data_IF_571672693395
#
_entry.id   IF_571672693395
#
_cell.length_a   1.000
_cell.length_b   1.000
_cell.length_c   1.000
_cell.angle_alpha   90.00
_cell.angle_beta   90.00
_cell.angle_gamma   90.00
#
_symmetry.space_group_name_H-M   'P 1'
#
loop_
_entity.id
_entity.type
_entity.pdbx_description
1 polymer ?
#
# COMPACT_ATOMS: atom_id res chain seq x y z
N UNK A 1 32.22 -5.76 10.27
CA UNK A 1 31.16 -4.74 10.64
C UNK A 1 31.81 -3.53 10.42
N UNK A 2 31.23 -2.95 9.36
CA UNK A 2 32.16 -1.91 9.01
C UNK A 2 30.78 -0.50 8.77
N UNK A 3 30.99 0.64 8.92
CA UNK A 3 30.32 1.89 8.29
C UNK A 3 30.59 2.31 7.27
N UNK A 4 30.27 2.52 6.34
CA UNK A 4 30.45 3.67 5.40
C UNK A 4 29.90 4.97 4.80
N UNK A 5 30.71 5.65 4.96
CA UNK A 5 29.92 7.12 5.17
C UNK A 5 29.89 7.62 3.52
N UNK A 6 28.77 7.93 2.97
CA UNK A 6 28.40 9.36 1.81
C UNK A 6 28.55 10.44 1.92
N UNK A 7 29.05 11.43 1.36
CA UNK A 7 29.47 12.52 1.44
C UNK A 7 29.46 13.15 -0.31
N UNK A 8 28.92 13.80 -0.90
CA UNK A 8 29.38 14.59 -2.06
C UNK A 8 30.57 15.38 -2.24
N UNK A 9 31.01 15.45 -1.00
CA UNK A 9 32.63 16.71 -1.00
C UNK A 9 33.29 15.05 -0.74
N UNK A 10 33.30 14.09 -0.49
CA UNK A 10 34.01 12.67 -0.57
C UNK A 10 34.51 12.64 -2.04
N UNK A 11 35.24 11.40 -1.60
CA UNK A 11 35.77 10.54 -2.95
C UNK A 11 35.78 9.08 -3.08
N UNK A 12 34.94 8.68 -4.39
CA UNK A 12 35.36 7.27 -4.56
C UNK A 12 36.78 5.98 -4.63
N UNK A 13 37.70 6.94 -4.51
CA UNK A 13 38.89 6.43 -4.20
C UNK A 13 39.42 6.23 -2.60
N UNK A 14 38.32 6.76 -1.54
CA UNK A 14 38.71 6.50 -0.65
C UNK A 14 38.00 5.34 -0.08
N UNK A 15 38.36 4.59 1.30
CA UNK A 15 37.69 3.67 1.52
C UNK A 15 36.55 3.90 2.11
N UNK A 16 35.51 5.20 2.98
CA UNK A 16 34.49 4.92 2.90
C UNK A 16 34.42 5.20 4.88
N UNK A 17 35.39 4.61 5.43
CA UNK A 17 34.98 4.27 6.57
C UNK A 17 34.82 5.12 7.96
N UNK A 18 35.23 6.56 7.64
CA UNK A 18 35.11 7.41 8.35
C UNK A 18 34.58 8.58 7.29
N UNK A 19 33.65 9.78 8.47
CA UNK A 19 32.85 11.50 7.41
C UNK A 19 33.98 11.47 6.66
N UNK A 20 35.48 11.73 7.23
CA UNK A 20 36.90 12.48 6.39
C UNK A 20 36.73 11.71 5.19
N UNK A 21 37.05 10.48 5.54
CA UNK A 21 37.54 9.79 4.08
C UNK A 21 36.04 8.64 3.43
N UNK A 22 34.65 10.08 3.61
CA UNK A 22 33.50 9.21 2.49
C UNK A 22 33.62 9.26 1.03
N UNK A 23 33.00 8.29 0.73
CA UNK A 23 32.45 8.19 -0.79
C UNK A 23 31.66 9.53 -1.23
N UNK A 24 32.22 10.02 -2.54
CA UNK A 24 31.14 10.90 -3.02
C UNK A 24 29.78 10.78 -3.51
N UNK A 25 29.70 9.59 -3.93
CA UNK A 25 28.24 8.90 -4.46
C UNK A 25 27.87 7.26 -3.96
N UNK A 26 27.07 6.77 -4.78
CA UNK A 26 26.49 5.62 -4.43
C UNK A 26 27.68 4.36 -5.45
N UNK A 27 28.15 4.95 -6.30
CA UNK A 27 29.15 4.04 -7.09
C UNK A 27 29.57 2.97 -6.45
N UNK A 28 30.59 3.01 -5.38
CA UNK A 28 31.46 1.89 -4.60
C UNK A 28 30.59 1.05 -4.04
N UNK A 29 29.21 1.68 -3.31
CA UNK A 29 27.98 0.69 -2.63
C UNK A 29 27.43 -0.10 -3.46
N UNK A 30 27.02 0.24 -4.54
CA UNK A 30 26.43 -0.34 -5.46
C UNK A 30 26.96 -1.53 -6.23
N UNK A 31 28.25 -1.70 -5.35
CA UNK A 31 29.14 -3.09 -6.86
C UNK A 31 29.57 -4.04 -5.54
N UNK A 32 29.13 -3.55 -3.80
CA UNK A 32 29.52 -4.44 -2.73
C UNK A 32 28.57 -5.27 -2.21
N UNK A 33 28.82 -6.56 -1.48
CA UNK A 33 27.70 -7.11 -1.05
C UNK A 33 27.80 -6.73 0.68
N UNK A 34 26.96 -6.05 1.11
CA UNK A 34 26.50 -5.64 2.82
C UNK A 34 26.79 -7.01 3.29
N UNK A 35 27.98 -6.60 4.73
CA UNK A 35 27.87 -8.24 5.28
C UNK A 35 27.10 -7.50 6.95
N UNK A 36 26.24 -8.89 7.47
CA UNK A 36 25.50 -8.45 8.69
C UNK A 36 26.23 -8.01 9.25
N UNK A 37 25.77 -6.51 10.08
CA UNK A 37 25.82 -5.34 10.58
C UNK A 37 26.44 -4.42 10.08
N UNK A 38 26.64 -4.66 9.07
CA UNK A 38 27.03 -3.09 8.03
C UNK A 38 26.31 -1.86 7.67
N UNK A 39 26.25 -1.04 7.97
CA UNK A 39 25.50 0.45 8.13
C UNK A 39 26.43 1.16 7.15
N UNK A 40 25.55 1.83 5.96
CA UNK A 40 25.62 2.78 5.46
C UNK A 40 24.99 4.31 5.90
N UNK A 41 25.93 5.59 5.87
CA UNK A 41 25.01 6.41 6.15
C UNK A 41 25.48 7.87 5.31
N UNK A 42 24.49 7.96 4.87
CA UNK A 42 24.42 9.16 3.98
C UNK A 42 24.23 10.93 5.02
N UNK A 43 25.15 11.54 4.88
CA UNK A 43 25.04 12.92 4.96
C UNK A 43 24.01 13.82 4.68
N UNK A 44 23.64 14.47 6.51
CA UNK A 44 22.22 15.42 5.80
C UNK A 44 22.84 16.57 5.75
N UNK A 45 21.88 17.15 4.99
CA UNK A 45 21.26 18.60 4.10
C UNK A 45 22.25 18.20 2.70
N UNK A 46 22.56 16.87 2.24
CA UNK A 46 23.27 16.67 1.38
C UNK A 46 21.61 16.13 0.04
N UNK A 47 22.30 16.23 -1.41
CA UNK A 47 21.58 15.56 -2.42
C UNK A 47 22.32 15.17 -3.30
N UNK A 48 21.67 13.44 -3.59
CA UNK A 48 22.30 13.02 -4.74
C UNK A 48 21.42 12.61 -5.87
N UNK A 49 22.19 12.64 -6.84
CA UNK A 49 21.37 11.84 -8.37
C UNK A 49 22.30 10.49 -8.72
N UNK A 50 21.07 9.94 -8.41
CA UNK A 50 21.73 8.18 -8.71
C UNK A 50 21.25 7.21 -7.98
N UNK A 51 21.21 6.49 -8.64
CA UNK A 51 20.42 4.88 -7.84
C UNK A 51 21.39 4.22 -6.89
N UNK A 52 20.87 4.33 -5.32
CA UNK A 52 21.50 3.25 -4.57
C UNK A 52 21.41 2.21 -4.75
N UNK A 53 22.15 0.88 -4.93
CA UNK A 53 21.57 0.10 -4.82
C UNK A 53 22.28 -1.18 -4.01
N UNK A 54 21.44 -1.89 -3.77
CA UNK A 54 22.09 -2.23 -2.57
C UNK A 54 22.03 -4.11 -2.24
N UNK A 55 22.44 -4.70 -1.72
CA UNK A 55 22.99 -6.36 -1.71
C UNK A 55 23.48 -6.72 -0.87
N UNK A 56 22.93 -7.75 -0.31
CA UNK A 56 23.26 -8.28 1.00
C UNK A 56 22.33 -8.90 2.09
N UNK A 57 22.48 -9.13 3.04
CA UNK A 57 21.54 -9.76 3.83
C UNK A 57 22.16 -9.58 5.88
N UNK A 58 21.46 -9.01 6.45
CA UNK A 58 21.59 -9.41 7.54
C UNK A 58 21.38 -10.50 8.83
N UNK A 59 21.59 -10.50 10.27
CA UNK A 59 21.33 -11.60 10.65
C UNK A 59 20.27 -11.32 11.86
N UNK A 60 19.35 -11.88 12.75
CA UNK A 60 19.10 -11.53 13.78
C UNK A 60 19.56 -10.29 14.81
N UNK A 61 21.12 -10.84 15.17
CA UNK A 61 21.67 -10.06 15.78
C UNK A 61 22.90 -8.32 15.28
N UNK A 62 22.53 -8.73 13.90
CA UNK A 62 23.16 -8.22 13.03
C UNK A 62 23.04 -7.38 12.18
N UNK A 63 22.10 -6.33 11.89
CA UNK A 63 20.83 -6.27 11.02
C UNK A 63 21.93 -5.05 10.39
N UNK A 64 21.59 -5.36 8.64
CA UNK A 64 22.26 -4.02 8.02
C UNK A 64 21.53 -3.09 7.78
N UNK A 65 22.70 -2.01 8.08
CA UNK A 65 21.64 -0.36 8.05
C UNK A 65 21.37 0.41 7.63
N UNK A 66 20.68 1.12 6.53
CA UNK A 66 21.14 2.75 5.80
C UNK A 66 20.21 3.67 6.92
N UNK A 67 21.07 4.78 7.02
CA UNK A 67 20.88 5.89 8.08
C UNK A 67 21.53 7.17 7.42
N UNK A 68 21.29 8.23 8.28
CA UNK A 68 21.95 9.44 8.12
C UNK A 68 23.31 9.74 8.78
N UNK A 69 24.00 10.58 9.03
CA UNK A 69 25.02 11.10 9.98
C UNK A 69 25.02 12.77 9.93
N UNK A 70 25.43 13.71 10.72
CA UNK A 70 25.53 15.01 10.39
C UNK A 70 24.40 15.65 11.26
N UNK A 71 24.30 16.92 10.72
CA UNK A 71 23.08 18.01 11.17
C UNK A 71 22.55 18.56 9.77
N UNK A 72 21.57 19.20 9.97
CA UNK A 72 20.50 19.52 8.94
C UNK A 72 19.35 18.59 8.49
N UNK A 73 18.67 19.13 7.05
CA UNK A 73 17.74 17.96 6.74
C UNK A 73 18.20 17.05 6.15
N UNK A 74 16.86 15.89 6.03
CA UNK A 74 17.32 14.53 5.87
C UNK A 74 17.86 15.01 4.24
N UNK A 75 19.01 13.24 4.34
CA UNK A 75 19.70 13.36 3.39
C UNK A 75 18.64 13.08 1.91
N UNK A 76 19.05 13.58 0.84
CA UNK A 76 17.89 13.25 -0.63
C UNK A 76 17.90 12.52 -1.46
N UNK A 77 17.52 11.51 -2.01
CA UNK A 77 18.25 10.97 -3.59
C UNK A 77 16.85 11.24 -4.46
N UNK A 78 17.39 12.25 -5.12
CA UNK A 78 16.40 13.04 -5.61
C UNK A 78 17.14 12.51 -7.48
N UNK A 79 15.91 11.87 -8.51
CA UNK A 79 16.50 11.62 -9.80
C UNK A 79 15.57 12.60 -10.27
N UNK A 80 16.02 12.01 -11.84
CA UNK A 80 15.77 13.23 -13.22
C UNK A 80 14.14 13.31 -13.58
N UNK A 81 13.50 12.08 -12.99
CA UNK A 81 11.90 12.20 -13.21
C UNK A 81 11.64 11.26 -14.56
N UNK A 82 12.33 10.19 -14.71
CA UNK A 82 12.24 9.55 -15.79
C UNK A 82 11.37 8.19 -15.01
N UNK A 83 10.50 7.95 -15.55
CA UNK A 83 9.18 6.32 -15.21
C UNK A 83 10.02 5.58 -14.77
N UNK A 84 11.61 5.06 -15.70
CA UNK A 84 12.26 3.94 -15.67
C UNK A 84 13.08 4.25 -14.75
N UNK A 85 13.27 5.34 -13.98
CA UNK A 85 14.28 5.31 -12.59
C UNK A 85 13.68 5.23 -11.41
N UNK A 86 14.48 4.92 -10.41
CA UNK A 86 14.48 4.51 -9.02
C UNK A 86 15.05 5.45 -8.07
N UNK A 87 14.86 5.68 -6.56
CA UNK A 87 15.69 6.35 -5.83
C UNK A 87 16.53 5.19 -5.13
N UNK A 88 16.11 3.91 -4.64
CA UNK A 88 16.57 2.95 -3.83
C UNK A 88 16.04 1.59 -4.43
N UNK A 89 17.20 1.07 -4.89
CA UNK A 89 16.65 -0.53 -4.72
C UNK A 89 17.09 -1.68 -3.99
N UNK A 90 16.91 -2.39 -2.84
CA UNK A 90 17.02 -3.39 -2.22
C UNK A 90 16.83 -5.04 -2.66
N UNK A 91 17.99 -5.46 -3.00
CA UNK A 91 17.78 -6.97 -3.71
C UNK A 91 17.91 -7.87 -2.39
N UNK A 92 16.83 -8.56 -2.35
CA UNK A 92 16.56 -9.56 -1.39
C UNK A 92 17.12 -9.37 0.26
N UNK A 93 16.22 -8.12 0.62
CA UNK A 93 16.72 -7.92 1.88
C UNK A 93 16.26 -8.83 3.34
N UNK A 94 17.16 -8.71 4.48
CA UNK A 94 16.37 -9.61 5.20
C UNK A 94 17.32 -9.35 6.69
N UNK A 95 16.99 -9.13 8.06
CA UNK A 95 17.33 -8.27 8.44
C UNK A 95 17.69 -6.96 8.27
N UNK A 96 17.12 -5.57 7.69
CA UNK A 96 17.19 -4.76 6.94
C UNK A 96 16.59 -3.52 7.44
N UNK A 97 17.12 -2.59 7.62
CA UNK A 97 16.85 -1.50 8.47
C UNK A 97 17.29 -0.42 7.46
N UNK A 98 16.12 0.71 7.20
CA UNK A 98 16.68 1.72 6.47
C UNK A 98 15.63 3.07 7.35
N UNK A 99 16.08 4.12 7.48
CA UNK A 99 15.72 5.47 8.35
C UNK A 99 16.45 6.44 8.17
N UNK A 100 15.62 7.89 8.14
CA UNK A 100 15.89 9.09 7.83
C UNK A 100 16.14 9.27 6.62
N UNK A 101 15.33 9.08 5.66
CA UNK A 101 15.75 9.69 4.34
C UNK A 101 14.72 10.41 3.21
N UNK A 102 15.12 11.12 2.81
CA UNK A 102 14.63 11.65 1.46
C UNK A 102 14.11 10.99 0.64
N UNK A 103 13.95 10.66 -0.24
CA UNK A 103 13.50 9.96 -1.75
C UNK A 103 12.89 10.69 -2.70
N UNK A 104 12.89 11.31 -3.73
CA UNK A 104 11.46 12.03 -4.87
C UNK A 104 12.46 12.13 -6.48
N UNK A 105 11.30 12.24 -7.34
CA UNK A 105 11.64 12.54 -8.76
C UNK A 105 12.35 11.37 -9.66
N UNK A 106 11.03 10.35 -9.35
CA UNK A 106 11.47 9.02 -10.03
C UNK A 106 10.11 8.31 -11.04
N UNK A 107 10.48 7.25 -11.31
CA UNK A 107 9.15 6.17 -11.78
C UNK A 107 9.01 5.90 -10.36
N UNK A 108 9.97 5.14 -9.83
CA UNK A 108 9.50 4.76 -7.84
C UNK A 108 10.24 4.73 -7.11
N UNK A 109 10.29 5.16 -5.75
CA UNK A 109 11.24 5.48 -4.39
C UNK A 109 11.96 4.55 -4.01
N UNK A 110 11.46 3.97 -3.35
CA UNK A 110 12.28 2.47 -2.53
C UNK A 110 11.27 1.28 -3.08
N UNK A 111 12.37 0.52 -3.59
CA UNK A 111 11.71 -0.90 -4.44
C UNK A 111 12.55 -1.74 -3.65
N UNK A 112 11.88 -2.69 -3.02
CA UNK A 112 12.79 -3.70 -2.16
C UNK A 112 12.32 -4.99 -3.10
N UNK A 113 13.35 -5.58 -3.58
CA UNK A 113 12.86 -6.68 -4.59
C UNK A 113 13.65 -7.71 -4.46
N UNK A 114 12.51 -8.88 -4.63
CA UNK A 114 12.55 -10.35 -4.47
C UNK A 114 13.08 -10.95 -5.63
N UNK A 115 13.81 -11.43 -5.88
CA UNK A 115 14.46 -12.18 -6.65
C UNK A 115 14.38 -13.59 -7.11
N UNK A 116 13.34 -14.46 -6.59
CA UNK A 116 13.16 -16.07 -6.47
C UNK A 116 13.85 -16.29 -5.18
N UNK A 117 13.90 -15.07 -4.21
CA UNK A 117 14.32 -15.23 -3.05
C UNK A 117 12.97 -15.37 -1.76
N UNK A 118 13.36 -16.40 -0.64
CA UNK A 118 12.18 -16.58 -0.31
C UNK A 118 12.30 -16.88 1.87
N UNK A 119 11.57 -16.64 2.65
CA UNK A 119 11.90 -16.96 3.90
C UNK A 119 12.42 -15.98 4.12
N UNK A 120 12.55 -14.33 3.92
CA UNK A 120 13.02 -13.91 4.31
C UNK A 120 12.56 -12.40 5.68
N UNK A 121 13.57 -11.80 6.32
CA UNK A 121 12.48 -11.68 7.75
C UNK A 121 13.00 -10.24 8.23
N UNK A 122 12.18 -9.46 8.78
CA UNK A 122 12.05 -8.08 9.66
C UNK A 122 12.78 -7.62 8.85
N UNK A 123 12.38 -6.83 7.96
CA UNK A 123 12.65 -5.35 7.23
C UNK A 123 12.16 -4.44 7.85
N UNK A 124 12.90 -3.28 7.73
CA UNK A 124 12.25 -1.93 9.06
C UNK A 124 12.85 -0.79 8.16
N UNK A 125 11.55 -0.25 7.83
CA UNK A 125 11.49 1.21 7.32
C UNK A 125 11.08 2.30 8.25
N UNK A 126 11.61 3.35 8.45
CA UNK A 126 11.63 4.37 10.06
C UNK A 126 12.05 5.61 9.34
N UNK A 127 10.89 6.82 9.44
CA UNK A 127 10.97 8.07 8.84
C UNK A 127 11.67 8.14 7.29
N UNK A 128 10.56 8.14 6.58
CA UNK A 128 11.09 8.24 5.50
C UNK A 128 10.07 9.33 4.81
N UNK A 129 10.93 9.95 4.16
CA UNK A 129 9.88 11.15 2.92
C UNK A 129 10.01 10.28 1.37
N UNK A 130 9.18 10.26 0.99
CA UNK A 130 8.98 9.53 -0.44
C UNK A 130 7.92 10.45 -1.24
N UNK A 131 8.01 11.12 -2.05
CA UNK A 131 7.34 11.77 -3.11
C UNK A 131 7.88 11.81 -4.66
N UNK A 132 6.60 12.74 -5.58
CA UNK A 132 7.17 12.75 -6.98
C UNK A 132 7.57 11.57 -7.60
N UNK A 133 6.58 10.84 -7.86
CA UNK A 133 6.59 9.24 -7.93
C UNK A 133 5.91 9.32 -9.14
N UNK A 134 6.08 8.76 -10.22
CA UNK A 134 5.39 9.13 -11.78
C UNK A 134 5.83 7.76 -12.80
N UNK A 135 5.69 6.53 -11.69
CA UNK A 135 6.32 5.73 -12.96
C UNK A 135 5.08 5.28 -13.81
N UNK A 136 5.23 4.01 -15.14
CA UNK A 136 3.59 3.94 -15.87
C UNK A 136 3.19 2.98 -15.12
N UNK A 137 1.99 3.01 -14.66
CA UNK A 137 1.64 1.44 -14.29
C UNK A 137 -0.25 1.60 -15.26
N UNK A 138 -0.12 0.66 -15.83
CA UNK A 138 -0.82 0.64 -17.50
C UNK A 138 -1.54 1.83 -17.90
N UNK A 139 -0.61 2.24 -18.84
CA UNK A 139 -1.02 3.07 -19.97
C UNK A 139 -2.55 3.40 -20.02
N UNK A 140 -3.49 4.06 -19.93
CA UNK A 140 -4.80 4.18 -20.21
C UNK A 140 -5.16 3.21 -21.50
N UNK A 141 -5.78 2.18 -20.69
CA UNK A 141 -6.46 1.51 -22.13
C UNK A 141 -5.64 0.00 -22.19
N UNK A 142 -4.15 0.19 -21.53
CA UNK A 142 -3.77 -1.11 -21.73
C UNK A 142 -4.16 -2.08 -21.34
N UNK A 143 -4.48 -3.33 -21.88
CA UNK A 143 -4.93 -4.68 -21.44
C UNK A 143 -3.65 -5.57 -20.94
N UNK A 144 -4.17 -6.48 -20.40
CA UNK A 144 -2.74 -7.51 -19.66
C UNK A 144 -2.24 -8.16 -21.30
N UNK A 145 -2.77 -7.94 -22.31
CA UNK A 145 -2.07 -8.38 -23.53
C UNK A 145 -1.33 -7.63 -24.27
N UNK A 146 -1.39 -6.39 -23.66
CA UNK A 146 -0.50 -5.57 -24.11
C UNK A 146 1.44 -5.43 -24.00
N UNK A 147 1.70 -5.64 -25.05
CA UNK A 147 3.52 -6.26 -25.29
C UNK A 147 4.30 -4.74 -24.15
N UNK A 148 4.14 -3.60 -24.31
CA UNK A 148 4.37 -2.93 -23.34
C UNK A 148 4.41 -2.86 -21.63
N UNK A 149 2.65 -3.29 -21.42
CA UNK A 149 2.77 -4.16 -20.32
C UNK A 149 3.20 -4.93 -19.57
N UNK A 150 3.26 -6.03 -20.94
CA UNK A 150 4.27 -7.32 -20.57
C UNK A 150 5.71 -7.20 -20.55
N UNK A 151 6.43 -5.95 -20.79
CA UNK A 151 7.81 -5.83 -20.53
C UNK A 151 7.97 -5.09 -19.76
N UNK A 152 7.18 -4.25 -19.26
CA UNK A 152 7.23 -3.52 -17.40
C UNK A 152 6.68 -4.51 -16.75
N UNK A 153 6.44 -5.93 -17.02
CA UNK A 153 6.27 -7.13 -15.85
C UNK A 153 7.39 -8.14 -15.49
N UNK A 154 8.13 -8.06 -16.48
CA UNK A 154 8.95 -9.50 -16.81
C UNK A 154 10.30 -8.72 -15.97
N UNK A 155 10.37 -7.12 -15.75
CA UNK A 155 12.01 -6.87 -15.48
C UNK A 155 11.99 -6.19 -14.38
N UNK A 156 11.15 -5.77 -13.06
CA UNK A 156 11.57 -4.86 -11.97
C UNK A 156 9.88 -4.47 -11.43
N UNK A 157 9.04 -4.56 -12.58
CA UNK A 157 7.86 -3.67 -11.70
C UNK A 157 7.84 -1.79 -11.67
N UNK A 158 8.98 -1.78 -12.45
CA UNK A 158 9.19 0.09 -12.37
C UNK A 158 8.62 0.80 -12.43
N UNK A 159 7.29 0.09 -13.46
CA UNK A 159 5.69 0.99 -13.69
C UNK A 159 5.25 1.21 -12.60
N UNK A 160 5.23 0.96 -11.47
CA UNK A 160 4.23 1.09 -10.55
C UNK A 160 4.15 2.33 -9.75
N UNK A 161 4.78 3.26 -9.85
CA UNK A 161 5.09 4.88 -9.18
C UNK A 161 4.75 5.02 -7.96
N UNK A 162 4.86 3.75 -7.10
CA UNK A 162 4.88 3.40 -5.67
C UNK A 162 6.15 4.93 -5.32
N UNK A 163 6.00 4.72 -3.64
CA UNK A 163 6.54 5.74 -3.04
C UNK A 163 7.58 4.39 -1.92
N UNK A 164 7.19 3.79 -1.99
CA UNK A 164 7.90 2.35 -1.34
C UNK A 164 6.96 1.35 -1.89
N UNK A 165 7.64 0.12 -1.81
CA UNK A 165 7.18 -1.01 -3.00
C UNK A 165 7.66 -2.20 -2.46
N UNK A 166 7.12 -3.42 -2.52
CA UNK A 166 7.71 -5.03 -1.95
C UNK A 166 7.39 -5.81 -3.26
N UNK A 167 7.94 -5.87 -4.01
CA UNK A 167 7.60 -7.46 -5.12
C UNK A 167 8.88 -7.78 -5.15
N UNK A 168 9.22 -8.56 -6.57
CA UNK A 168 9.88 -9.45 -6.78
C UNK A 168 8.95 -10.81 -8.09
N UNK A 169 9.78 -12.01 -8.27
CA UNK A 169 9.78 -13.24 -9.06
C UNK A 169 9.54 -14.49 -8.42
N UNK A 170 8.42 -15.05 -8.60
CA UNK A 170 8.59 -16.54 -8.45
C UNK A 170 8.03 -17.38 -9.44
N UNK A 171 8.23 -18.44 -9.07
CA UNK A 171 7.47 -19.57 -10.47
C UNK A 171 6.33 -20.20 -9.95
N UNK A 172 5.89 -21.14 -10.51
CA UNK A 172 4.65 -22.26 -10.43
C UNK A 172 4.97 -23.04 -9.01
N UNK A 173 6.05 -23.78 -9.01
CA UNK A 173 6.65 -24.38 -7.64
C UNK A 173 6.69 -23.61 -6.80
N UNK A 174 7.23 -22.36 -6.72
CA UNK A 174 7.35 -21.57 -5.23
C UNK A 174 6.29 -20.05 -5.30
N UNK A 175 4.88 -20.36 -6.15
CA UNK A 175 4.11 -19.15 -5.88
C UNK A 175 3.15 -19.08 -4.11
N UNK A 176 3.35 -20.71 -3.77
CA UNK A 176 2.75 -20.69 -2.25
C UNK A 176 4.06 -20.20 -1.32
N UNK A 177 5.19 -19.93 -1.76
CA UNK A 177 6.34 -19.37 -0.62
C UNK A 177 6.29 -18.12 -0.15
N UNK A 178 6.56 -18.16 0.98
CA UNK A 178 6.81 -16.77 1.92
C UNK A 178 8.07 -16.01 1.54
N UNK A 179 7.65 -14.69 1.25
CA UNK A 179 8.30 -14.37 0.62
C UNK A 179 9.24 -13.20 1.68
N UNK A 180 8.26 -12.42 2.65
CA UNK A 180 8.65 -11.35 3.71
C UNK A 180 7.76 -11.72 4.68
N UNK A 181 8.19 -11.87 5.75
CA UNK A 181 7.75 -11.90 7.40
C UNK A 181 8.43 -10.98 8.24
N UNK A 182 7.65 -10.07 9.08
CA UNK A 182 8.06 -9.03 9.70
C UNK A 182 8.31 -7.52 9.39
N UNK A 183 7.96 -7.16 8.39
CA UNK A 183 8.12 -6.22 7.51
C UNK A 183 7.18 -5.28 8.26
N UNK A 184 7.85 -3.47 8.53
CA UNK A 184 7.39 -2.92 9.26
C UNK A 184 7.63 -1.13 8.27
N UNK A 185 6.87 -0.69 7.93
CA UNK A 185 6.96 0.96 8.42
C UNK A 185 6.17 1.93 9.12
N UNK A 186 6.99 3.10 9.84
CA UNK A 186 6.39 3.62 10.69
C UNK A 186 6.92 4.94 10.37
N UNK A 187 6.07 6.02 10.61
CA UNK A 187 6.80 7.68 10.70
C UNK A 187 7.16 8.04 9.45
N UNK A 188 6.11 7.48 7.95
CA UNK A 188 6.72 7.81 6.86
C UNK A 188 5.61 8.86 6.18
N UNK A 189 5.95 9.88 5.33
CA UNK A 189 5.35 10.63 4.18
C UNK A 189 5.40 10.23 3.19
N UNK A 190 4.00 9.92 2.44
CA UNK A 190 4.58 9.58 0.98
C UNK A 190 3.19 10.07 -0.19
N UNK A 191 3.56 11.32 -0.72
CA UNK A 191 2.97 12.35 -1.06
C UNK A 191 3.56 12.04 -2.92
N UNK A 192 2.52 13.05 -3.82
CA UNK A 192 2.69 12.79 -5.35
C UNK A 192 3.07 12.13 -5.82
N UNK A 193 2.25 10.90 -5.76
CA UNK A 193 2.67 9.48 -5.93
C UNK A 193 1.44 8.76 -6.84
N UNK A 194 1.65 7.57 -7.38
CA UNK A 194 0.63 7.01 -8.54
C UNK A 194 0.10 6.05 -7.49
N UNK A 195 1.20 5.44 -6.52
CA UNK A 195 0.61 4.47 -5.72
C UNK A 195 1.78 4.86 -4.24
N UNK A 196 1.05 5.11 -3.27
CA UNK A 196 1.32 5.40 -1.89
C UNK A 196 2.90 3.87 -1.04
N UNK A 197 2.13 3.32 -0.85
CA UNK A 197 3.02 1.68 -0.02
C UNK A 197 2.17 0.90 -0.81
N UNK A 198 2.70 -0.18 -1.60
CA UNK A 198 2.51 -1.19 -1.77
C UNK A 198 3.51 -2.63 -1.67
N UNK A 199 2.18 -3.44 -1.48
CA UNK A 199 2.99 -5.18 -1.52
C UNK A 199 2.29 -5.86 -2.68
N UNK A 200 3.10 -5.56 -3.59
CA UNK A 200 2.67 -5.98 -4.69
C UNK A 200 3.22 -7.32 -5.38
N UNK A 201 2.48 -8.58 -5.48
CA UNK A 201 3.02 -9.55 -5.44
C UNK A 201 1.83 -10.10 -6.66
N UNK A 202 0.97 -9.93 -7.23
CA UNK A 202 -0.21 -10.64 -7.77
C UNK A 202 0.71 -10.18 -8.86
N UNK A 203 1.78 -11.66 -9.38
CA UNK A 203 2.29 -11.72 -10.96
C UNK A 203 0.87 -11.88 -11.75
N UNK A 204 0.50 -10.74 -12.76
CA UNK A 204 -0.97 -11.46 -13.71
C UNK A 204 -0.24 -12.74 -14.71
N UNK A 205 1.12 -13.07 -14.95
CA UNK A 205 0.96 -14.29 -15.34
C UNK A 205 0.20 -15.63 -14.64
N UNK A 206 0.33 -15.29 -12.80
CA UNK A 206 -0.57 -16.29 -12.17
C UNK A 206 -1.58 -15.59 -11.52
N UNK A 207 -1.81 -14.50 -12.44
CA UNK A 207 -3.73 -13.92 -11.67
C UNK A 207 -4.94 -14.43 -12.60
N UNK A 208 -4.51 -15.84 -12.81
CA UNK A 208 -5.75 -16.50 -12.49
C UNK A 208 -6.24 -16.58 -11.42
N UNK A 209 -5.77 -15.45 -10.05
CA UNK A 209 -6.48 -15.48 -8.93
C UNK A 209 -5.92 -17.23 -8.11
N UNK A 210 -6.08 -18.16 -8.30
CA UNK A 210 -5.95 -19.68 -7.37
C UNK A 210 -4.57 -19.92 -6.60
N UNK A 211 -3.91 -18.65 -6.42
CA UNK A 211 -2.17 -18.82 -7.04
C UNK A 211 -1.50 -18.40 -6.13
N UNK A 212 -1.63 -17.39 -5.95
CA UNK A 212 -0.21 -17.18 -4.99
C UNK A 212 -1.09 -17.34 -3.42
N UNK A 213 -2.22 -17.26 -3.06
CA UNK A 213 -2.92 -17.39 -1.70
C UNK A 213 -1.91 -16.26 -0.72
N UNK A 214 -2.67 -15.60 0.51
CA UNK A 214 -2.43 -15.07 1.33
C UNK A 214 -1.18 -14.91 2.19
N UNK A 215 -0.38 -15.58 1.88
CA UNK A 215 1.12 -16.21 2.61
C UNK A 215 1.95 -15.58 2.24
N UNK A 216 2.15 -14.30 0.85
CA UNK A 216 3.03 -13.91 0.67
C UNK A 216 4.12 -12.96 1.63
N UNK A 217 3.33 -12.04 2.58
CA UNK A 217 4.13 -11.06 3.24
C UNK A 217 2.90 -11.72 4.48
N UNK A 218 3.72 -11.67 5.49
CA UNK A 218 3.15 -12.17 7.00
C UNK A 218 3.89 -11.29 8.24
N UNK A 219 2.60 -11.04 8.96
CA UNK A 219 3.13 -10.13 10.63
C UNK A 219 3.93 -8.77 9.83
N UNK A 220 2.93 -8.11 9.16
CA UNK A 220 2.91 -6.25 8.82
C UNK A 220 2.70 -5.55 9.42
N UNK A 221 3.18 -4.42 9.70
CA UNK A 221 2.99 -3.48 10.40
C UNK A 221 2.85 -2.14 9.73
N UNK A 222 2.00 -1.54 9.59
CA UNK A 222 2.14 0.28 9.12
C UNK A 222 1.46 0.95 9.89
N UNK A 223 2.15 2.24 10.65
CA UNK A 223 1.83 2.68 11.62
C UNK A 223 2.52 4.24 11.43
N UNK A 224 1.84 5.43 12.04
CA UNK A 224 1.96 6.33 11.89
C UNK A 224 2.52 7.32 10.41
N UNK A 225 1.88 6.79 8.95
CA UNK A 225 1.60 6.95 7.92
C UNK A 225 0.90 8.39 8.01
N UNK A 226 1.41 9.10 6.71
CA UNK A 226 1.00 10.13 6.28
C UNK A 226 0.76 9.87 4.64
N UNK A 227 -0.06 9.34 3.69
CA UNK A 227 -0.36 9.21 2.76
C UNK A 227 -1.41 10.35 2.13
N UNK A 228 -0.68 11.02 1.09
CA UNK A 228 -1.84 12.55 0.94
C UNK A 228 -1.41 12.18 -0.73
N UNK A 229 -2.20 13.28 -1.47
CA UNK A 229 -2.12 13.63 -2.83
C UNK A 229 -1.48 12.23 -3.69
N UNK A 230 -1.81 11.39 -3.39
CA UNK A 230 -1.52 9.95 -3.97
C UNK A 230 -2.70 10.05 -5.33
N UNK A 231 -2.91 11.03 -6.22
CA UNK A 231 -3.74 11.10 -6.99
C UNK A 231 -2.99 11.40 -8.28
N UNK A 232 -1.76 11.30 -8.55
CA UNK A 232 -1.43 11.62 -10.40
C UNK A 232 -2.07 10.94 -10.78
N UNK A 233 -2.77 12.02 -11.91
CA UNK A 233 -3.47 11.19 -13.20
C UNK A 233 -2.68 10.27 -14.48
N UNK A 234 -3.44 9.91 -14.59
CA UNK A 234 -2.76 8.56 -15.13
C UNK A 234 -2.40 7.30 -14.77
N UNK A 235 -1.33 8.06 -13.84
CA UNK A 235 -0.61 6.85 -12.99
C UNK A 235 -1.04 6.49 -11.89
N UNK A 236 -2.27 6.52 -11.48
CA UNK A 236 -2.60 6.17 -9.57
C UNK A 236 -2.72 5.05 -9.78
N UNK A 237 -2.49 4.62 -8.55
CA UNK A 237 -2.70 3.01 -7.68
C UNK A 237 -3.79 3.43 -6.40
N UNK A 238 -3.76 2.73 -5.29
CA UNK A 238 -4.11 2.72 -3.94
C UNK A 238 -2.83 3.38 -3.62
N UNK A 239 -3.44 4.28 -2.46
CA UNK A 239 -2.38 4.77 -1.21
C UNK A 239 -1.95 4.06 -0.67
N UNK A 240 -2.96 2.73 -0.29
CA UNK A 240 -1.97 1.70 0.11
C UNK A 240 -2.52 0.18 -0.33
N UNK A 241 -1.62 -0.44 -1.12
CA UNK A 241 -1.90 -1.45 -1.90
C UNK A 241 -1.31 -2.74 -1.08
N UNK A 242 -2.54 -3.47 -0.70
CA UNK A 242 -2.06 -4.74 0.39
C UNK A 242 -2.54 -6.27 -0.33
N UNK A 243 -1.64 -7.49 -1.29
CA UNK A 243 -1.93 -8.24 -1.81
C UNK A 243 -1.01 -9.28 -0.89
N UNK A 244 -1.73 -10.55 -1.07
CA UNK A 244 -1.51 -11.78 -0.45
C UNK A 244 -0.68 -11.73 0.54
N UNK A 245 -1.44 -11.40 1.58
CA UNK A 245 -0.99 -11.02 3.60
C UNK A 245 -1.48 -11.58 4.04
N UNK A 246 -0.89 -12.10 5.44
CA UNK A 246 -1.21 -13.06 6.31
C UNK A 246 -0.95 -12.14 7.98
N UNK A 247 -1.45 -11.90 8.70
CA UNK A 247 -1.57 -10.89 10.31
C UNK A 247 -1.04 -9.52 9.68
N UNK A 248 -1.97 -8.77 9.13
CA UNK A 248 -1.61 -7.20 8.81
C UNK A 248 -2.03 -6.01 9.81
N UNK A 249 -1.09 -5.17 10.12
CA UNK A 249 -1.81 -3.77 11.31
C UNK A 249 -1.53 -2.80 10.24
N UNK A 250 -2.74 -1.72 9.91
CA UNK A 250 -2.52 -0.68 9.73
C UNK A 250 -3.23 0.01 10.72
N UNK A 251 -2.67 1.29 11.63
CA UNK A 251 -3.10 1.43 12.25
C UNK A 251 -2.20 3.71 13.27
N UNK A 252 -2.91 4.23 13.30
CA UNK A 252 -2.58 5.83 13.71
C UNK A 252 -2.34 6.77 12.17
N UNK A 253 -2.90 6.08 11.35
CA UNK A 253 -2.24 6.87 9.76
C UNK A 253 -3.42 7.73 8.96
N UNK A 254 -3.35 8.24 8.30
CA UNK A 254 -4.45 9.35 7.41
C UNK A 254 -3.73 8.81 6.13
N UNK A 255 -5.09 8.67 5.16
CA UNK A 255 -5.07 8.78 3.82
C UNK A 255 -5.94 10.31 3.50
N UNK A 256 -4.88 10.84 2.95
CA UNK A 256 -5.92 12.18 2.30
C UNK A 256 -5.53 12.46 0.89
N UNK A 257 -6.80 12.24 -0.24
CA UNK A 257 -6.81 12.55 -1.86
C UNK A 257 -5.86 11.27 -1.91
N UNK A 258 -6.52 9.93 -1.61
CA UNK A 258 -5.49 8.93 -1.82
C UNK A 258 -5.36 8.24 -2.73
N UNK A 259 -6.60 8.55 -3.88
CA UNK A 259 -6.51 7.78 -5.29
C UNK A 259 -6.68 8.92 -6.33
N UNK A 260 -6.36 8.49 -7.84
CA UNK A 260 -6.53 8.85 -8.19
C UNK A 260 -7.12 8.40 -9.75
N UNK A 261 -7.08 8.89 -11.10
CA UNK A 261 -8.19 8.21 -12.02
C UNK A 261 -7.45 7.44 -12.76
N UNK A 262 -7.24 5.77 -12.58
CA UNK A 262 -7.10 5.14 -12.88
C UNK A 262 -8.63 4.02 -13.70
N UNK A 263 -8.01 3.93 -15.19
CA UNK A 263 -9.64 3.11 -16.07
C UNK A 263 -10.23 2.44 -15.13
N UNK A 264 -9.19 1.25 -13.92
CA UNK A 264 -10.21 0.47 -13.66
C UNK A 264 -10.41 0.62 -11.94
N UNK A 265 -10.30 1.83 -11.64
CA UNK A 265 -10.51 2.17 -10.77
C UNK A 265 -9.22 2.32 -9.82
N UNK A 266 -9.62 3.43 -8.68
CA UNK A 266 -8.73 3.20 -7.33
C UNK A 266 -8.97 3.38 -5.73
N UNK A 267 -7.97 3.08 -4.97
CA UNK A 267 -8.69 2.86 -3.99
C UNK A 267 -8.19 3.60 -2.63
N UNK A 268 -8.42 4.44 -1.68
CA UNK A 268 -7.42 4.86 -0.39
C UNK A 268 -6.60 3.34 -0.16
N UNK A 269 -7.22 2.59 0.11
CA UNK A 269 -6.79 0.94 0.48
C UNK A 269 -7.32 -0.08 -0.35
N UNK A 270 -6.71 -0.69 -0.99
CA UNK A 270 -6.86 -1.86 -1.77
C UNK A 270 -6.31 -3.18 -0.99
N UNK A 271 -7.72 -4.04 -0.72
CA UNK A 271 -6.99 -5.70 -0.02
C UNK A 271 -7.40 -6.56 -0.99
N UNK A 272 -6.70 -7.43 -1.01
CA UNK A 272 -6.98 -8.50 -1.80
C UNK A 272 -6.10 -9.90 -1.57
N UNK A 273 -6.37 -11.00 -1.36
CA UNK A 273 -5.80 -11.95 -0.78
C UNK A 273 -5.27 -12.25 0.85
N UNK A 274 -6.27 -11.39 1.68
CA UNK A 274 -5.88 -11.14 2.83
C UNK A 274 -6.58 -11.81 4.15
N UNK A 275 -5.65 -12.29 4.96
CA UNK A 275 -5.93 -12.67 6.16
C UNK A 275 -5.81 -12.06 7.37
N UNK A 276 -6.67 -11.66 9.06
CA UNK A 276 -6.14 -11.30 9.62
C UNK A 276 -5.91 -9.82 9.46
N UNK A 277 -6.76 -8.74 8.97
CA UNK A 277 -6.23 -7.48 9.28
C UNK A 277 -7.05 -6.56 9.75
N UNK A 278 -5.95 -5.73 10.31
CA UNK A 278 -6.83 -4.71 11.65
C UNK A 278 -6.12 -3.35 11.16
N UNK A 279 -6.65 -2.59 11.31
CA UNK A 279 -7.27 -1.05 10.22
C UNK A 279 -7.91 -0.35 11.65
N UNK A 280 -6.89 0.19 12.35
CA UNK A 280 -7.16 0.75 13.68
C UNK A 280 -6.78 2.77 14.10
N UNK A 281 -7.78 3.33 14.35
CA UNK A 281 -7.70 4.60 14.64
C UNK A 281 -6.27 5.36 13.13
N UNK A 282 -7.44 4.90 12.08
CA UNK A 282 -7.32 5.41 10.65
C UNK A 282 -7.89 6.42 10.59
N UNK A 283 -7.73 7.46 9.44
CA UNK A 283 -8.43 8.66 8.96
C UNK A 283 -8.37 8.36 7.40
N UNK A 284 -9.49 7.90 6.54
CA UNK A 284 -9.41 8.38 4.97
C UNK A 284 -10.40 9.72 4.60
N UNK A 285 -9.90 10.31 3.94
CA UNK A 285 -10.61 11.66 3.34
C UNK A 285 -10.36 11.81 2.44
N UNK A 286 -11.26 12.84 1.63
CA UNK A 286 -11.07 13.82 0.22
C UNK A 286 -10.98 13.07 -0.55
N UNK A 287 -11.46 11.76 -0.79
CA UNK A 287 -11.03 10.21 -1.93
C UNK A 287 -11.72 11.83 -3.35
N UNK A 288 -10.74 11.80 -4.39
CA UNK A 288 -11.66 12.86 -5.30
C UNK A 288 -12.53 12.26 -6.34
N UNK A 289 -12.94 12.86 -6.71
CA UNK A 289 -13.94 12.52 -8.09
C UNK A 289 -13.26 11.99 -9.27
N UNK A 290 -13.41 11.26 -9.86
CA UNK A 290 -11.96 11.02 -11.39
C UNK A 290 -13.05 10.67 -12.20
N UNK A 291 -13.92 10.19 -12.22
CA UNK A 291 -14.78 9.53 -12.92
C UNK A 291 -14.73 8.37 -13.78
N UNK A 292 -13.75 7.79 -12.50
CA UNK A 292 -13.53 5.96 -12.89
C UNK A 292 -14.43 5.05 -11.70
N UNK A 293 -14.53 3.81 -11.91
CA UNK A 293 -14.69 3.13 -11.11
C UNK A 293 -13.86 3.05 -9.55
N UNK A 294 -15.14 2.39 -8.61
CA UNK A 294 -14.34 2.35 -7.22
C UNK A 294 -14.50 3.74 -6.38
N UNK A 295 -13.34 4.59 -6.23
CA UNK A 295 -13.23 5.97 -5.96
C UNK A 295 -13.47 5.93 -4.39
N UNK A 296 -13.26 4.58 -3.57
CA UNK A 296 -13.57 4.32 -2.50
C UNK A 296 -12.58 4.45 -1.17
N UNK A 297 -12.83 4.33 -0.39
CA UNK A 297 -11.93 4.51 0.96
C UNK A 297 -10.81 3.02 1.12
N UNK A 298 -11.80 2.24 0.79
CA UNK A 298 -11.56 0.41 1.20
C UNK A 298 -11.82 -0.14 0.14
N UNK A 299 -11.39 -0.88 -0.54
CA UNK A 299 -11.75 -1.69 -1.32
C UNK A 299 -11.59 -3.49 -1.13
N UNK A 300 -12.77 -3.98 -0.81
CA UNK A 300 -12.14 -5.01 -0.38
C UNK A 300 -12.29 -5.47 -1.69
N UNK A 301 -10.84 -6.37 -2.32
CA UNK A 301 -11.24 -6.48 -4.08
C UNK A 301 -11.64 -8.13 -4.12
N UNK A 302 -11.06 -8.86 -3.70
CA UNK A 302 -11.43 -10.47 -3.47
C UNK A 302 -10.40 -11.12 -2.31
N UNK A 303 -11.40 -12.05 -1.60
CA UNK A 303 -10.48 -13.33 -0.52
C UNK A 303 -10.30 -12.29 0.49
N UNK A 304 -11.01 -11.10 0.87
CA UNK A 304 -10.07 -10.82 2.57
C UNK A 304 -11.07 -11.80 3.59
N UNK A 305 -10.72 -12.44 4.01
CA UNK A 305 -11.04 -13.00 5.80
C UNK A 305 -10.26 -12.93 6.56
N UNK A 306 -11.24 -12.12 7.61
CA UNK A 306 -10.89 -11.93 9.11
C UNK A 306 -10.21 -10.36 9.16
N UNK A 307 -10.75 -9.53 8.74
CA UNK A 307 -10.35 -7.81 8.97
C UNK A 307 -11.23 -7.33 9.78
N UNK A 308 -10.85 -6.34 10.82
CA UNK A 308 -11.07 -5.86 11.62
C UNK A 308 -10.82 -4.30 10.94
N UNK A 309 -11.68 -3.36 11.81
CA UNK A 309 -11.78 -2.09 11.16
C UNK A 309 -12.21 -1.00 12.75
N UNK A 310 -11.38 -0.70 13.16
CA UNK A 310 -11.60 0.00 14.50
C UNK A 310 -11.74 1.74 14.29
N UNK A 311 -12.44 2.22 14.95
CA UNK A 311 -12.04 3.46 15.84
C UNK A 311 -11.81 4.65 14.95
N UNK A 312 -11.96 4.00 13.20
CA UNK A 312 -11.71 4.94 12.16
C UNK A 312 -12.54 5.88 11.99
N UNK A 313 -12.07 6.84 10.68
CA UNK A 313 -12.60 8.15 10.52
C UNK A 313 -13.12 7.98 8.66
N UNK A 314 -13.71 7.38 7.64
CA UNK A 314 -14.15 8.12 6.47
C UNK A 314 -15.03 9.52 6.38
N UNK A 315 -14.35 10.05 5.47
CA UNK A 315 -14.74 11.44 5.38
C UNK A 315 -14.99 12.07 4.63
N UNK A 316 -16.08 12.87 3.68
CA UNK A 316 -15.87 13.58 2.47
C UNK A 316 -15.16 12.84 1.62
N UNK A 317 -16.00 11.40 1.06
CA UNK A 317 -15.12 10.68 -0.43
C UNK A 317 -16.00 10.87 -1.19
N UNK A 318 -15.42 10.62 -2.14
CA UNK A 318 -16.58 10.51 -3.94
C UNK A 318 -16.98 9.04 -3.80
N UNK A 319 -16.65 7.89 -3.66
CA UNK A 319 -16.96 6.21 -3.63
C UNK A 319 -17.68 6.22 -1.87
N UNK A 320 -17.77 5.24 -2.14
CA UNK A 320 -18.31 4.35 -0.98
C UNK A 320 -17.16 4.61 0.30
N UNK A 321 -17.08 4.57 1.50
CA UNK A 321 -16.56 4.28 2.18
C UNK A 321 -15.43 3.01 2.66
N UNK A 322 -16.57 1.90 2.21
CA UNK A 322 -16.22 0.90 2.17
C UNK A 322 -17.16 -0.56 0.77
N UNK A 323 -16.04 -0.48 -0.26
CA UNK A 323 -16.53 -1.27 -1.19
C UNK A 323 -16.21 -3.01 -0.50
N UNK A 324 -17.11 -3.80 -1.18
CA UNK A 324 -17.38 -4.88 -1.34
C UNK A 324 -17.22 -5.30 -2.63
N UNK A 325 -16.24 -5.92 -3.23
CA UNK A 325 -16.26 -6.19 -4.66
C UNK A 325 -15.97 -8.02 -4.40
N UNK A 326 -16.05 -8.65 -5.37
CA UNK A 326 -16.13 -10.04 -5.57
C UNK A 326 -15.57 -10.09 -7.23
N UNK A 327 -13.86 -10.05 -7.47
CA UNK A 327 -13.77 -9.72 -8.85
C UNK A 327 -13.35 -11.43 -8.82
N UNK A 328 -13.81 -12.03 -10.25
CA UNK A 328 -13.70 -13.24 -10.97
C UNK A 328 -12.76 -13.18 -12.05
N UNK A 329 -12.58 -12.24 -12.79
CA UNK A 329 -11.30 -12.22 -14.06
C UNK A 329 -10.42 -12.87 -13.95
N UNK A 330 -10.56 -14.21 -13.85
CA UNK A 330 -9.44 -15.42 -14.32
C UNK A 330 -9.63 -16.14 -12.51
N UNK A 331 -10.45 -15.47 -11.68
CA UNK A 331 -10.25 -15.93 -10.07
C UNK A 331 -11.65 -16.79 -9.69
N UNK A 332 -11.74 -17.82 -9.32
CA UNK A 332 -12.49 -18.57 -8.58
C UNK A 332 -12.64 -18.41 -7.04
N UNK A 333 -12.47 -17.37 -6.69
CA UNK A 333 -12.01 -16.79 -5.05
C UNK A 333 -13.15 -16.31 -4.27
N UNK A 334 -13.19 -16.98 -2.96
CA UNK A 334 -14.38 -16.76 -2.46
C UNK A 334 -14.17 -15.11 -1.91
N UNK A 335 -15.80 -14.83 -1.56
CA UNK A 335 -16.63 -13.44 -1.24
C UNK A 335 -15.55 -12.94 -0.01
N UNK A 336 -15.36 -11.96 0.22
CA UNK A 336 -14.92 -11.25 1.38
C UNK A 336 -15.86 -11.93 2.61
N UNK A 337 -15.34 -12.49 3.72
CA UNK A 337 -16.02 -12.56 5.26
C UNK A 337 -15.15 -12.28 6.52
N UNK A 338 -16.13 -12.37 7.43
CA UNK A 338 -15.40 -11.91 8.84
C UNK A 338 -14.76 -10.95 8.83
N UNK A 339 -15.69 -9.85 8.11
CA UNK A 339 -15.24 -8.55 8.62
C UNK A 339 -16.21 -7.65 9.74
N UNK A 340 -15.42 -6.81 10.67
CA UNK A 340 -16.25 -6.85 11.74
C UNK A 340 -15.50 -4.96 11.83
N UNK A 341 -16.38 -3.99 12.09
CA UNK A 341 -16.71 -2.47 11.89
C UNK A 341 -16.87 -2.17 13.02
N UNK A 342 -16.27 -1.47 14.07
CA UNK A 342 -16.79 -0.85 15.41
C UNK A 342 -15.90 0.25 15.84
N UNK A 343 -16.92 1.26 16.14
CA UNK A 343 -16.64 2.37 16.53
C UNK A 343 -16.27 3.78 15.51
N UNK A 344 -16.14 3.13 14.23
CA UNK A 344 -16.21 4.30 13.56
C UNK A 344 -17.09 5.06 12.90
N UNK A 345 -16.64 6.73 12.25
CA UNK A 345 -17.49 7.35 11.74
C UNK A 345 -17.36 7.90 10.15
N UNK A 346 -18.80 7.16 9.77
CA UNK A 346 -19.23 7.52 8.03
C UNK A 346 -19.53 9.29 8.23
N UNK A 347 -18.64 9.36 7.43
CA UNK A 347 -19.58 11.05 7.21
C UNK A 347 -19.31 11.47 5.81
N UNK A 348 -20.31 11.78 5.11
CA UNK A 348 -20.22 12.44 3.74
C UNK A 348 -19.65 11.75 2.35
N UNK A 349 -19.87 10.34 2.55
CA UNK A 349 -19.28 9.44 1.43
C UNK A 349 -20.02 8.83 0.36
N UNK A 350 -19.50 8.57 -0.84
CA UNK A 350 -20.33 8.36 -2.10
C UNK A 350 -21.15 9.61 -2.44
N UNK A 351 -20.77 10.84 -2.25
CA UNK A 351 -21.41 12.00 -2.75
C UNK A 351 -21.32 11.99 -4.11
N UNK A 352 -20.52 11.31 -4.65
CA UNK A 352 -20.27 11.27 -6.42
C UNK A 352 -21.31 10.46 -7.28
N UNK A 353 -21.86 9.45 -6.01
CA UNK A 353 -22.86 8.31 -6.38
C UNK A 353 -22.17 7.96 -7.76
N UNK A 354 -21.23 6.97 -7.69
CA UNK A 354 -20.68 6.60 -8.70
C UNK A 354 -21.39 5.06 -9.26
N UNK A 355 -22.28 4.74 -8.27
CA UNK A 355 -22.98 3.73 -8.69
C UNK A 355 -24.15 3.91 -7.77
N UNK A 356 -25.27 3.81 -8.98
CA UNK A 356 -26.79 4.81 -8.51
C UNK A 356 -27.77 4.13 -7.41
N UNK A 357 -26.96 3.17 -6.61
CA UNK A 357 -28.23 2.42 -5.75
C UNK A 357 -26.83 1.97 -4.46
N UNK A 358 -25.65 2.56 -4.58
CA UNK A 358 -24.45 2.63 -3.47
C UNK A 358 -24.89 3.44 -2.25
N UNK A 359 -24.74 2.52 -1.37
CA UNK A 359 -24.55 3.25 -0.05
C UNK A 359 -23.27 3.83 0.40
N UNK A 360 -23.08 4.45 1.82
CA UNK A 360 -21.38 4.79 2.73
C UNK A 360 -21.19 3.66 2.56
N UNK A 361 -21.75 2.09 2.48
CA UNK A 361 -20.74 0.80 2.36
C UNK A 361 -21.83 -0.02 1.46
N UNK A 362 -20.53 -0.11 0.30
CA UNK A 362 -21.62 -0.83 -1.10
C UNK A 362 -20.90 -1.99 -1.10
N UNK A 363 -22.27 -2.68 -1.91
CA UNK A 363 -21.81 -4.67 -2.25
C UNK A 363 -22.15 -4.68 -3.47
N UNK A 364 -21.62 -4.91 -4.47
CA UNK A 364 -21.02 -4.76 -5.68
C UNK A 364 -21.39 -6.32 -6.75
N UNK A 365 -22.03 -6.68 -7.22
CA UNK A 365 -22.11 -7.77 -7.83
C UNK A 365 -21.36 -7.91 -9.20
N UNK A 366 -20.06 -7.40 -9.41
CA UNK A 366 -19.42 -7.33 -10.26
C UNK A 366 -19.74 -8.64 -11.62
N UNK A 367 -18.70 -9.53 -11.11
CA UNK A 367 -18.82 -10.59 -12.00
C UNK A 367 -19.73 -12.42 -11.52
N UNK A 368 -19.47 -12.01 -9.63
CA UNK A 368 -20.23 -13.18 -8.74
C UNK A 368 -21.31 -12.80 -8.23
N UNK A 369 -22.13 -13.46 -7.56
CA UNK A 369 -22.94 -13.22 -6.67
C UNK A 369 -22.11 -13.13 -5.41
N UNK A 370 -22.09 -11.17 -5.00
CA UNK A 370 -21.34 -11.52 -3.83
C UNK A 370 -22.19 -11.18 -2.30
N UNK A 371 -22.25 -12.31 -1.84
CA UNK A 371 -22.61 -11.87 -0.22
C UNK A 371 -21.43 -11.93 0.57
N UNK A 372 -20.83 -10.85 1.00
CA UNK A 372 -20.24 -10.95 2.30
C UNK A 372 -20.74 -10.93 3.61
N UNK A 373 -19.55 -11.52 4.34
CA UNK A 373 -20.53 -11.99 5.72
C UNK A 373 -19.01 -11.02 7.15
N UNK A 374 -20.22 -10.60 7.88
CA UNK A 374 -19.41 -9.90 8.64
C UNK A 374 -20.69 -8.97 9.74
N UNK A 375 -19.62 -8.05 10.99
CA UNK A 375 -20.81 -7.46 11.33
C UNK A 375 -20.02 -5.47 11.69
N UNK A 376 -21.24 -4.65 11.77
CA UNK A 376 -20.72 -3.32 11.99
C UNK A 376 -21.44 -2.83 13.02
N UNK A 377 -20.93 -2.35 13.85
CA UNK A 377 -21.47 -2.48 15.33
C UNK A 377 -20.69 -0.63 15.94
N UNK A 378 -21.81 -0.01 16.72
CA UNK A 378 -21.45 1.08 17.21
C UNK A 378 -20.66 1.91 16.69
N UNK A 379 -21.38 2.03 14.90
CA UNK A 379 -20.77 3.12 14.30
C UNK A 379 -21.59 4.28 14.50
N UNK A 380 -20.86 5.13 13.59
CA UNK A 380 -21.71 6.82 13.58
C UNK A 380 -21.85 7.19 11.72
N UNK A 381 -23.36 7.17 11.54
CA UNK A 381 -22.91 7.86 9.93
C UNK A 381 -23.50 8.43 9.84
N UNK A 382 -23.13 9.88 9.31
CA UNK A 382 -23.85 11.33 8.29
C UNK A 382 -23.85 11.03 7.17
N UNK A 383 -25.27 10.78 6.56
CA UNK A 383 -25.37 11.02 5.16
C UNK A 383 -25.45 12.44 4.45
N UNK A 384 -24.97 12.05 2.85
CA UNK A 384 -25.38 13.22 2.44
C UNK A 384 -26.97 12.66 2.34
N UNK A 385 -27.97 13.75 2.13
CA UNK A 385 -29.34 13.79 1.54
C UNK A 385 -30.02 11.91 1.34
N UNK A 386 -29.45 11.44 0.44
CA UNK A 386 -29.81 10.59 0.19
C UNK A 386 -29.20 8.94 -0.19
N UNK A 387 -27.77 8.75 0.67
CA UNK A 387 -27.45 8.08 0.61
C UNK A 387 -27.45 6.77 2.12
N UNK A 388 -27.94 5.55 1.68
CA UNK A 388 -28.20 4.65 2.52
C UNK A 388 -26.77 4.02 3.46
N UNK A 389 -27.23 3.58 4.20
CA UNK A 389 -25.81 3.17 5.16
C UNK A 389 -25.18 2.35 4.50
N UNK A 390 -25.81 1.09 4.10
CA UNK A 390 -25.34 -0.01 3.46
C UNK A 390 -26.30 -0.56 2.51
N UNK A 391 -25.79 -0.77 1.04
CA UNK A 391 -26.96 -1.06 0.11
C UNK A 391 -25.46 -0.94 -1.37
N UNK A 392 -26.21 -1.38 -2.56
CA UNK A 392 -25.37 -1.63 -3.83
C UNK A 392 -26.39 -3.05 -4.81
N UNK A 393 -25.78 -3.73 -5.54
CA UNK A 393 -26.66 -4.93 -5.85
C UNK A 393 -26.11 -6.15 -5.61
N UNK A 394 -25.40 -6.20 -4.72
CA UNK A 394 -25.03 -7.51 -4.17
C UNK A 394 -25.44 -7.82 -2.90
N UNK A 395 -25.79 -8.90 -2.53
CA UNK A 395 -26.38 -9.45 -0.78
C UNK A 395 -25.91 -9.07 0.53
N UNK A 396 -26.27 -7.86 0.81
CA UNK A 396 -25.82 -7.17 2.60
C UNK A 396 -26.51 -7.82 3.22
N UNK A 397 -27.47 -9.41 3.34
CA UNK A 397 -27.89 -10.36 4.43
C UNK A 397 -27.42 -11.05 4.89
N UNK A 398 -25.63 -10.96 4.80
CA UNK A 398 -24.35 -11.40 5.63
C UNK A 398 -24.11 -10.41 6.74
N UNK A 399 -24.61 -8.83 6.55
CA UNK A 399 -23.93 -8.19 7.16
C UNK A 399 -25.04 -8.31 8.45
N UNK A 400 -24.07 -7.92 9.56
CA UNK A 400 -25.20 -7.97 10.83
C UNK A 400 -25.11 -6.36 11.35
N UNK A 401 -25.90 -5.70 11.78
CA UNK A 401 -25.56 -4.29 11.90
C UNK A 401 -26.57 -4.28 13.55
N UNK A 402 -25.37 -4.07 14.31
CA UNK A 402 -25.90 -3.21 15.64
C UNK A 402 -25.24 -2.18 16.24
N UNK A 403 -26.42 -1.47 17.05
CA UNK A 403 -25.94 -0.01 18.10
C UNK A 403 -25.54 0.44 16.90
N UNK A 404 -25.68 0.97 15.73
CA UNK A 404 -25.37 2.33 14.72
C UNK A 404 -26.07 3.05 14.92
N UNK A 405 -26.02 4.64 15.07
CA UNK A 405 -26.63 5.64 14.87
C UNK A 405 -26.10 6.60 13.48
N UNK A 406 -27.36 7.44 13.53
CA UNK A 406 -27.67 8.43 12.42
C UNK A 406 -27.26 9.53 12.99
N UNK A 407 -26.46 10.33 12.54
CA UNK A 407 -25.99 11.46 13.37
C UNK A 407 -26.62 12.07 12.69
N UNK A 408 -27.41 12.78 11.45
CA UNK A 408 -28.42 13.58 11.24
C UNK A 408 -29.54 13.52 11.96
N UNK A 409 -30.04 12.34 12.84
CA UNK A 409 -31.20 12.09 13.66
C UNK A 409 -31.06 13.10 14.63
N UNK A 410 -32.13 14.19 14.94
CA UNK A 410 -32.05 14.72 16.38
C UNK A 410 -33.10 13.94 17.07
N UNK A 411 -33.53 12.49 16.69
CA UNK A 411 -34.17 11.63 17.63
C UNK A 411 -32.88 10.96 17.37
N UNK A 412 -32.55 11.02 19.67
CA UNK A 412 -31.73 9.58 19.78
C UNK A 412 -32.12 8.30 19.98
N UNK A 413 -32.09 7.49 19.10
CA UNK A 413 -33.21 6.56 18.81
C UNK A 413 -31.85 5.49 17.85
N UNK A 414 -31.56 4.43 18.46
CA UNK A 414 -31.30 3.51 17.57
C UNK A 414 -32.22 3.18 16.33
N UNK A 415 -31.33 3.15 15.42
CA UNK A 415 -32.18 2.90 14.15
C UNK A 415 -31.76 1.58 13.84
N UNK A 416 -33.08 1.00 14.53
CA UNK A 416 -32.99 -0.59 13.95
C UNK A 416 -33.51 -0.67 12.43
N UNK A 417 -32.54 -0.94 11.93
CA UNK A 417 -32.81 -1.07 10.33
C UNK A 417 -33.68 -2.74 10.98
N UNK A 418 -34.71 -2.76 10.52
CA UNK A 418 -35.22 -4.07 10.32
C UNK A 418 -34.36 -4.76 9.37
N UNK A 419 -33.55 -5.42 9.94
CA UNK A 419 -32.86 -7.05 9.17
C UNK A 419 -34.32 -7.66 8.79
N UNK A 420 -34.19 -7.69 7.97
CA UNK A 420 -35.50 -8.64 7.11
C UNK A 420 -35.23 -9.85 7.56
N UNK A 421 -35.67 -10.30 8.80
CA UNK A 421 -35.79 -11.82 9.29
C UNK A 421 -36.93 -12.61 8.65
N UNK A 422 -36.90 -12.71 7.33
CA UNK A 422 -37.77 -13.25 6.59
C UNK A 422 -37.65 -14.82 6.79
N UNK A 423 -38.37 -15.40 8.22
CA UNK A 423 -38.57 -16.79 8.52
C UNK A 423 -39.15 -17.31 7.42
#
# INVERSE_FOLDING_TARGET
>A
MNTYYIDPAGRNTNDGLSPETAFADFSVINTMTLQPGDTVRLKRGCVWNGLLELHGKGTPERFIEVSDYGEGDLPMIRRNGDIAERCIRVNNPSYFKMRNLEVCNAGAGIVLFYDYDFDNRSVYLDNITAHDFFGIYRASGASSADPAWQSYRCEDRVGFSFGICVTGNDTEETKHRLVLSDFRVSNTEIYHTGGGLGLDWCDHKNCDGTESGPDKFRDVVFENLHLHHNNVPDVSLSSLFIQCVTNAVFRNSTIDVGAGGAPWGAAGIHLQLARNVLIDRVTIKNMPHTGTNDECDIDFETDVDTCVILNSTFDNNAGAALEFLANQDGFTTPVSRNISIANCVFRNNNWAKIYPNAGQIQIVNWNVDNRPTGVICGCAFENPETVAFVDGDGDPSGIIRLDNRDMNSTKWGMVYEKAACNV
#
